data_IF_616329730870
#
_entry.id   IF_616329730870
#
_cell.length_a   1.000
_cell.length_b   1.000
_cell.length_c   1.000
_cell.angle_alpha   90.00
_cell.angle_beta   90.00
_cell.angle_gamma   90.00
#
_symmetry.space_group_name_H-M   'P 1'
#
loop_
_entity.id
_entity.type
_entity.pdbx_description
1 polymer ?
#
# COMPACT_ATOMS: atom_id res chain seq x y z
N UNK A 1 -27.40 -10.28 -5.62
CA UNK A 1 -27.47 -11.51 -4.45
C UNK A 1 -25.56 -11.27 -3.87
N UNK A 2 -25.16 -11.06 -2.50
CA UNK A 2 -24.57 -10.86 -2.20
C UNK A 2 -24.05 -12.20 -1.65
N UNK A 3 -23.11 -12.74 -2.37
CA UNK A 3 -22.33 -14.03 -1.56
C UNK A 3 -20.96 -13.40 -0.40
N UNK A 4 -21.55 -12.86 0.57
CA UNK A 4 -20.34 -12.49 1.34
C UNK A 4 -19.37 -14.05 1.53
N UNK A 5 -18.78 -14.22 1.16
CA UNK A 5 -17.64 -14.87 1.18
C UNK A 5 -16.63 -14.37 2.14
N UNK A 6 -17.01 -14.87 4.10
CA UNK A 6 -16.42 -14.49 5.20
C UNK A 6 -14.60 -14.86 5.26
N UNK A 7 -13.99 -14.05 5.05
CA UNK A 7 -12.43 -14.47 5.00
C UNK A 7 -12.12 -14.06 6.10
N UNK A 8 -11.77 -15.04 6.74
CA UNK A 8 -11.02 -15.23 8.43
C UNK A 8 -9.41 -14.68 8.66
N UNK A 9 -9.91 -13.33 8.06
CA UNK A 9 -8.14 -12.45 8.45
C UNK A 9 -7.84 -12.03 9.97
N UNK A 10 -6.81 -11.77 10.51
CA UNK A 10 -6.64 -11.66 11.75
C UNK A 10 -6.89 -9.97 11.88
N UNK A 11 -7.67 -10.14 13.46
CA UNK A 11 -8.24 -8.56 13.87
C UNK A 11 -7.16 -7.65 13.91
N UNK A 12 -7.43 -6.16 14.21
CA UNK A 12 -6.19 -5.34 14.87
C UNK A 12 -5.53 -5.60 15.97
N UNK A 13 -5.81 -6.34 16.90
CA UNK A 13 -5.64 -6.91 18.20
C UNK A 13 -4.00 -8.05 17.90
N UNK A 14 -3.84 -8.35 17.00
CA UNK A 14 -2.91 -9.98 16.37
C UNK A 14 -2.16 -9.57 16.29
N UNK A 15 -1.23 -9.55 16.72
CA UNK A 15 0.43 -8.91 16.14
C UNK A 15 0.77 -9.95 14.76
N UNK A 16 0.62 -9.78 13.83
CA UNK A 16 1.33 -9.88 13.35
C UNK A 16 2.58 -10.15 12.70
N UNK A 17 3.02 -11.72 12.40
CA UNK A 17 4.34 -11.86 12.25
C UNK A 17 4.82 -11.78 10.94
N UNK A 18 5.91 -11.20 10.43
CA UNK A 18 6.42 -10.94 8.74
C UNK A 18 7.63 -11.69 8.44
N UNK A 19 8.18 -11.59 7.17
CA UNK A 19 9.35 -12.06 7.17
C UNK A 19 9.77 -11.27 5.45
N UNK A 20 10.93 -11.66 4.93
CA UNK A 20 11.48 -11.10 3.65
C UNK A 20 11.05 -11.08 2.50
N UNK A 21 9.83 -12.32 2.57
CA UNK A 21 9.17 -12.10 1.08
C UNK A 21 9.61 -12.09 0.01
N UNK A 22 9.19 -12.27 -1.03
CA UNK A 22 10.12 -12.81 -2.31
C UNK A 22 9.80 -11.37 -3.81
N UNK A 23 10.20 -11.23 -4.34
CA UNK A 23 9.93 -10.09 -5.39
C UNK A 23 9.56 -10.64 -6.65
N UNK A 24 7.90 -10.82 -5.87
CA UNK A 24 7.22 -11.48 -7.14
C UNK A 24 5.92 -10.77 -6.79
N UNK A 25 5.33 -9.61 -8.01
CA UNK A 25 4.67 -8.07 -7.80
C UNK A 25 3.54 -9.13 -7.39
N UNK A 26 2.80 -7.84 -6.65
CA UNK A 26 1.79 -8.12 -6.11
C UNK A 26 1.29 -8.77 -5.06
N UNK A 27 -0.35 -9.00 -4.70
CA UNK A 27 -0.37 -9.95 -3.49
C UNK A 27 -0.52 -11.28 -4.03
N UNK A 28 0.34 -11.71 -3.23
CA UNK A 28 -0.20 -13.67 -3.68
C UNK A 28 -0.42 -14.21 -2.79
N UNK A 29 -1.41 -15.16 -2.06
CA UNK A 29 -1.72 -15.97 -1.27
C UNK A 29 -1.20 -17.38 -1.08
N UNK A 30 -0.67 -17.83 0.06
CA UNK A 30 -0.52 -19.22 -0.52
C UNK A 30 -0.93 -20.01 1.24
N UNK A 31 -1.01 -21.50 1.47
CA UNK A 31 -1.44 -21.67 2.59
C UNK A 31 -1.12 -20.92 4.25
N UNK A 32 -0.14 -19.97 3.85
CA UNK A 32 0.24 -19.37 5.33
C UNK A 32 0.35 -18.15 5.80
N UNK A 33 -0.10 -17.25 4.47
CA UNK A 33 -0.05 -15.85 4.45
C UNK A 33 -0.11 -15.74 2.94
N UNK A 34 0.14 -13.91 3.03
CA UNK A 34 -0.06 -13.66 1.91
C UNK A 34 1.54 -12.90 1.32
N UNK A 35 2.38 -13.08 0.56
CA UNK A 35 3.40 -12.49 0.19
C UNK A 35 3.06 -11.53 -0.62
N UNK A 36 3.71 -9.92 -0.50
CA UNK A 36 2.99 -8.30 -1.03
C UNK A 36 4.50 -8.06 -1.61
N UNK A 37 4.49 -7.64 -2.88
CA UNK A 37 5.17 -7.13 -3.76
C UNK A 37 4.99 -5.81 -4.83
N UNK A 38 5.93 -4.92 -4.21
CA UNK A 38 5.44 -3.65 -4.91
C UNK A 38 7.07 -2.86 -5.81
N UNK A 39 6.95 -2.71 -7.16
CA UNK A 39 8.02 -2.54 -7.96
C UNK A 39 8.20 -0.79 -7.32
N UNK A 40 9.28 -0.09 -6.95
CA UNK A 40 9.73 1.26 -7.06
C UNK A 40 11.57 1.32 -6.51
N UNK A 41 11.73 2.09 -7.97
CA UNK A 41 13.24 2.58 -8.00
C UNK A 41 13.31 3.49 -6.83
N UNK A 42 12.59 4.44 -7.15
CA UNK A 42 13.24 5.71 -6.58
C UNK A 42 12.74 5.94 -4.90
N UNK A 43 12.16 5.32 -4.91
CA UNK A 43 11.30 4.79 -3.04
C UNK A 43 12.61 5.08 -1.94
N UNK A 44 12.40 5.77 -0.97
CA UNK A 44 13.35 5.72 0.04
C UNK A 44 12.50 5.10 0.95
N UNK A 45 11.50 4.75 1.24
CA UNK A 45 10.94 4.33 2.08
C UNK A 45 9.26 3.55 1.60
N UNK A 46 8.93 2.22 1.95
CA UNK A 46 8.03 1.84 1.43
C UNK A 46 7.16 0.87 2.81
N UNK A 47 5.69 1.21 2.80
CA UNK A 47 4.58 0.84 3.62
C UNK A 47 3.50 -0.20 2.96
N UNK A 48 3.78 -1.08 3.53
CA UNK A 48 2.35 -1.63 3.66
C UNK A 48 1.31 -1.55 4.61
N UNK A 49 0.15 -1.34 3.92
CA UNK A 49 -0.54 -0.98 5.49
C UNK A 49 -1.88 -1.76 5.20
N UNK A 50 -2.61 -3.16 6.02
CA UNK A 50 -3.49 -3.59 5.84
C UNK A 50 -4.87 -3.24 6.73
N UNK A 51 -6.00 -3.18 6.16
CA UNK A 51 -7.10 -2.97 6.58
C UNK A 51 -8.30 -3.66 7.14
N UNK A 52 -9.47 -3.92 7.87
CA UNK A 52 -10.25 -4.76 8.01
C UNK A 52 -11.54 -4.67 6.98
N UNK A 53 -11.67 -3.47 6.47
CA UNK A 53 -12.63 -3.31 5.87
C UNK A 53 -12.46 -2.38 4.68
N UNK A 54 -12.37 -2.60 3.41
CA UNK A 54 -12.80 -0.98 2.19
C UNK A 54 -12.94 0.43 2.80
N UNK A 55 -13.47 0.70 3.81
CA UNK A 55 -14.28 1.76 3.94
C UNK A 55 -13.71 1.98 5.26
N UNK A 56 -12.76 1.36 6.09
CA UNK A 56 -11.71 1.86 7.60
C UNK A 56 -10.93 2.99 6.58
N UNK A 57 -10.57 4.17 7.38
CA UNK A 57 -9.77 5.36 7.13
C UNK A 57 -8.40 5.01 7.40
N UNK A 58 -8.10 4.10 9.03
CA UNK A 58 -7.32 3.79 9.12
C UNK A 58 -6.80 1.96 9.12
N UNK A 59 -5.10 1.94 8.80
CA UNK A 59 -4.84 0.62 9.12
C UNK A 59 -5.39 -0.65 9.98
N UNK A 60 -5.39 -1.54 10.27
CA UNK A 60 -5.44 -1.88 11.78
C UNK A 60 -3.96 -2.53 11.39
N UNK A 61 -3.22 -2.60 10.63
CA UNK A 61 -1.37 -2.82 10.79
C UNK A 61 -1.02 -2.29 9.50
N UNK A 62 0.08 -1.64 9.91
CA UNK A 62 1.27 -0.82 9.27
C UNK A 62 2.82 -1.65 9.47
N UNK A 63 3.24 -1.97 8.28
CA UNK A 63 4.80 -2.38 8.28
C UNK A 63 5.48 -1.56 7.52
N UNK A 64 6.47 -1.09 8.07
CA UNK A 64 7.91 -0.64 7.34
C UNK A 64 8.32 -1.69 7.13
N UNK A 65 8.82 -1.22 5.61
CA UNK A 65 9.64 -2.30 5.18
C UNK A 65 11.03 -1.75 4.83
N UNK A 66 11.91 -2.78 5.28
CA UNK A 66 13.39 -2.17 5.54
C UNK A 66 14.08 -2.64 3.88
N UNK A 67 14.57 -1.64 3.80
CA UNK A 67 15.50 -1.60 2.62
C UNK A 67 16.68 -2.32 2.27
N UNK A 68 17.03 -3.30 3.14
CA UNK A 68 18.18 -3.84 3.10
C UNK A 68 17.92 -5.75 3.13
N UNK A 69 16.84 -5.83 4.04
CA UNK A 69 15.77 -7.32 4.06
C UNK A 69 14.72 -7.31 3.65
N UNK A 70 14.03 -5.97 2.83
CA UNK A 70 12.26 -6.71 2.24
C UNK A 70 12.73 -5.95 0.60
N UNK A 71 13.88 -5.86 0.04
CA UNK A 71 14.07 -5.11 -1.27
C UNK A 71 15.27 -6.25 -2.38
N UNK A 72 14.67 -6.22 -3.12
CA UNK A 72 15.85 -7.46 -4.03
C UNK A 72 15.26 -6.36 -5.43
N UNK A 73 16.57 -5.54 -6.07
CA UNK A 73 16.52 -4.70 -6.80
C UNK A 73 16.37 -3.69 -6.59
N UNK A 74 14.87 -3.37 -7.35
CA UNK A 74 14.00 -2.19 -7.37
C UNK A 74 12.98 -2.51 -7.12
N UNK A 75 12.62 -4.36 -6.28
CA UNK A 75 11.53 -4.82 -6.14
C UNK A 75 11.11 -4.82 -4.65
N UNK A 76 10.34 -4.01 -4.05
CA UNK A 76 9.78 -4.12 -2.36
C UNK A 76 9.19 -5.12 -2.32
N UNK A 77 9.77 -6.25 -1.13
CA UNK A 77 8.82 -7.16 -0.96
C UNK A 77 8.55 -7.68 0.55
N UNK A 78 7.14 -7.99 1.37
CA UNK A 78 6.93 -8.80 2.16
C UNK A 78 6.16 -9.80 2.53
N UNK A 79 6.64 -10.44 3.24
CA UNK A 79 5.61 -12.18 3.27
C UNK A 79 4.59 -11.78 4.85
N UNK A 80 3.71 -12.06 4.69
CA UNK A 80 2.25 -11.81 6.12
C UNK A 80 2.31 -12.75 6.69
N UNK A 81 2.26 -12.83 7.87
CA UNK A 81 1.65 -14.86 8.27
C UNK A 81 -0.15 -14.74 8.82
N UNK A 82 -0.47 -15.54 7.94
CA UNK A 82 -1.85 -15.79 8.99
C UNK A 82 -3.08 -14.59 8.26
N UNK A 83 -2.69 -13.68 7.19
CA UNK A 83 -3.69 -13.29 6.56
C UNK A 83 -3.70 -13.66 4.70
N UNK A 84 -4.71 -14.00 4.45
CA UNK A 84 -5.33 -14.65 3.59
C UNK A 84 -6.05 -13.92 2.48
N UNK A 85 -6.81 -14.52 1.66
CA UNK A 85 -8.11 -14.03 0.55
C UNK A 85 -8.37 -13.19 1.32
N UNK A 86 -9.75 -12.36 0.31
CA UNK A 86 -10.18 -11.11 0.97
C UNK A 86 -9.26 -9.83 1.99
N UNK A 87 -7.76 -9.82 1.98
CA UNK A 87 -7.43 -9.25 2.55
C UNK A 87 -7.38 -7.77 1.94
N UNK A 88 -8.32 -6.66 2.59
CA UNK A 88 -7.62 -5.30 1.99
C UNK A 88 -6.47 -4.53 2.52
N UNK A 89 -5.70 -4.18 1.27
CA UNK A 89 -4.44 -3.21 1.54
C UNK A 89 -4.13 -2.28 0.91
N UNK A 90 -3.40 -1.70 0.87
CA UNK A 90 -2.79 -0.45 0.22
C UNK A 90 -1.29 0.05 0.45
N UNK A 91 -0.67 0.48 -0.48
CA UNK A 91 0.76 0.98 -0.10
C UNK A 91 0.76 2.62 0.24
N UNK A 92 2.35 2.74 1.49
CA UNK A 92 2.24 4.07 1.23
C UNK A 92 3.74 4.56 0.56
N UNK A 93 4.25 4.77 0.31
CA UNK A 93 5.77 5.14 -1.01
C UNK A 93 6.35 6.87 -0.68
N UNK A 94 7.36 6.37 0.40
CA UNK A 94 8.05 8.24 0.36
C UNK A 94 9.26 7.84 -0.66
N UNK A 95 9.86 9.27 -0.87
CA UNK A 95 11.12 9.44 -1.64
C UNK A 95 10.84 10.61 -1.99
N UNK A 96 12.05 11.49 -2.93
CA UNK A 96 11.85 12.59 -3.43
C UNK A 96 10.93 13.11 -4.16
N UNK A 97 10.19 14.40 -3.59
CA UNK A 97 9.07 15.10 -4.01
C UNK A 97 9.78 16.46 -4.83
N UNK A 98 10.09 15.97 -5.92
CA UNK A 98 11.33 17.21 -6.77
C UNK A 98 10.18 16.88 -8.42
N UNK A 99 8.99 17.93 -8.56
CA UNK A 99 8.22 17.54 -9.66
C UNK A 99 9.06 18.11 -10.83
N UNK A 100 10.29 18.69 -11.15
CA UNK A 100 10.49 19.58 -11.82
C UNK A 100 11.84 18.23 -12.66
N UNK A 101 11.81 17.02 -11.61
CA UNK A 101 12.74 16.33 -12.30
C UNK A 101 11.69 15.05 -12.01
N UNK A 102 10.04 15.37 -12.19
CA UNK A 102 9.40 14.10 -12.28
C UNK A 102 8.91 13.33 -11.04
N UNK A 103 9.46 13.57 -10.05
CA UNK A 103 9.67 12.81 -8.52
C UNK A 103 8.53 13.49 -7.98
N UNK A 104 8.11 12.55 -7.67
CA UNK A 104 5.80 13.04 -6.74
C UNK A 104 5.78 12.22 -5.48
N UNK A 105 6.62 12.06 -5.06
CA UNK A 105 6.38 10.77 -4.00
C UNK A 105 5.68 11.54 -2.53
N UNK A 106 4.41 10.99 -1.81
CA UNK A 106 3.87 11.64 -1.49
C UNK A 106 3.35 10.40 -0.20
N UNK A 107 3.89 10.66 0.69
CA UNK A 107 3.72 9.41 1.86
C UNK A 107 1.94 9.36 2.52
N UNK A 108 1.54 10.64 2.52
CA UNK A 108 0.40 10.73 2.89
C UNK A 108 -0.40 10.45 1.99
N UNK A 109 -0.21 10.60 0.41
CA UNK A 109 -1.64 9.33 -0.54
C UNK A 109 -1.34 7.98 -0.41
N UNK A 110 -2.75 7.02 -0.25
CA UNK A 110 -2.69 6.28 0.06
C UNK A 110 -2.94 5.22 -1.69
N UNK A 111 -1.46 4.51 -1.77
CA UNK A 111 -1.75 4.54 -3.06
C UNK A 111 -2.08 2.90 -3.18
N UNK A 112 -3.06 2.77 -4.32
CA UNK A 112 -3.06 1.07 -4.98
C UNK A 112 -2.27 0.43 -5.41
N UNK A 113 -1.68 -1.07 -5.40
CA UNK A 113 -1.18 -1.60 -6.46
C UNK A 113 -1.42 -1.80 -7.34
N UNK A 114 -0.21 -1.84 -8.52
CA UNK A 114 -0.72 -1.93 -9.68
C UNK A 114 -0.67 -2.74 -10.36
N UNK A 115 -0.28 -4.23 -9.90
CA UNK A 115 -0.50 -5.67 -9.73
C UNK A 115 -1.99 -6.20 -8.38
N UNK A 116 -3.08 -5.61 -8.24
CA UNK A 116 -4.35 -5.65 -8.11
C UNK A 116 -4.65 -6.55 -8.23
N UNK A 117 -5.39 -7.99 -8.18
CA UNK A 117 -6.49 -8.26 -8.74
C UNK A 117 -8.37 -7.94 -8.30
N UNK A 118 -8.21 -7.29 -7.52
CA UNK A 118 -9.55 -6.93 -7.27
C UNK A 118 -9.10 -5.52 -6.61
N UNK A 119 -10.19 -4.74 -6.78
CA UNK A 119 -10.05 -3.16 -6.47
C UNK A 119 -11.03 -2.58 -5.55
N UNK A 120 -11.58 -2.48 -4.31
CA UNK A 120 -12.58 -2.27 -3.50
C UNK A 120 -12.66 -0.90 -2.58
N UNK A 121 -13.51 -0.19 -2.98
CA UNK A 121 -14.05 1.06 -2.89
C UNK A 121 -14.95 1.59 -3.36
N UNK A 122 -15.34 2.95 -2.46
CA UNK A 122 -16.73 3.59 -3.29
C UNK A 122 -15.72 4.95 -3.66
N UNK A 123 -15.87 5.22 -5.03
CA UNK A 123 -15.38 6.68 -5.78
C UNK A 123 -16.29 7.74 -5.14
N UNK A 124 -15.62 8.13 -3.90
CA UNK A 124 -16.07 9.76 -3.56
C UNK A 124 -15.41 10.47 -4.54
N UNK A 125 -15.54 11.34 -5.35
CA UNK A 125 -14.73 12.45 -5.90
C UNK A 125 -14.66 13.40 -5.22
N UNK A 126 -13.85 13.40 -4.09
CA UNK A 126 -13.77 14.54 -2.97
C UNK A 126 -12.31 15.17 -3.79
N UNK A 127 -12.28 16.23 -4.85
CA UNK A 127 -11.39 17.13 -5.40
C UNK A 127 -10.17 17.16 -4.97
N UNK A 128 -10.38 17.25 -3.55
CA UNK A 128 -8.94 17.55 -2.60
C UNK A 128 -8.39 16.49 -2.62
N UNK A 129 -8.66 15.26 -2.22
CA UNK A 129 -8.09 13.83 -1.76
C UNK A 129 -7.22 13.47 -2.97
N UNK A 130 -7.57 13.74 -4.46
CA UNK A 130 -7.34 13.46 -5.76
C UNK A 130 -5.61 13.73 -5.90
N UNK A 131 -5.75 14.96 -5.39
CA UNK A 131 -4.16 15.49 -5.71
C UNK A 131 -3.25 15.75 -4.69
N UNK A 132 -1.42 14.96 -5.74
CA UNK A 132 -0.83 15.26 -4.90
C UNK A 132 0.21 16.18 -3.77
N UNK A 133 -0.51 17.41 -4.35
CA UNK A 133 -0.25 18.98 -4.17
C UNK A 133 -1.77 19.77 -3.83
N UNK A 134 -0.73 20.99 -3.07
CA UNK A 134 -2.27 21.65 -2.53
C UNK A 134 -2.60 22.10 -4.30
N UNK A 135 -3.95 22.13 -4.47
CA UNK A 135 -4.17 22.86 -5.58
C UNK A 135 -4.56 24.29 -5.47
N UNK A 136 -4.72 24.93 -4.38
CA UNK A 136 -4.83 26.40 -3.86
C UNK A 136 -3.47 27.38 -4.46
N UNK A 137 -2.45 26.76 -3.84
CA UNK A 137 -0.96 26.90 -3.91
C UNK A 137 -0.67 27.33 -5.29
N UNK A 138 0.07 29.44 -5.11
CA UNK A 138 0.41 29.45 -6.27
C UNK A 138 1.71 28.34 -7.10
N UNK A 139 2.10 27.69 -6.76
CA UNK A 139 2.71 27.12 -6.93
C UNK A 139 2.56 25.90 -7.84
N UNK A 140 1.18 25.22 -7.55
CA UNK A 140 0.36 24.65 -7.85
C UNK A 140 0.77 22.95 -7.74
N UNK A 141 1.00 22.25 -8.92
CA UNK A 141 1.75 21.09 -8.78
C UNK A 141 3.33 20.37 -8.49
N UNK A 142 3.26 22.21 -7.96
CA UNK A 142 5.06 21.72 -7.66
C UNK A 142 4.60 21.85 -5.95
N UNK A 143 4.30 22.04 -5.52
CA UNK A 143 3.38 22.55 -4.39
C UNK A 143 3.37 21.10 -3.56
N UNK A 144 3.70 20.95 -2.15
CA UNK A 144 3.40 19.55 -1.94
C UNK A 144 1.94 19.48 -0.52
N UNK A 145 1.43 18.39 -0.46
CA UNK A 145 0.05 18.74 0.19
C UNK A 145 0.14 17.23 0.99
#
# INVERSE_FOLDING_TARGET
>A
MKYSVDYKNPGPDVVLKTSRGRPVLGATPDAGGVNFALFSRNATKVYLELYQNYYDDKPSHRFELDPVKNKTGDIWHIYVYGVGHGQFYAWRVDGPYDPLNGHRFNVHKMLSDPYAKAISGSYNWDEEAVYGYDKNSPDKDLSFS
#
